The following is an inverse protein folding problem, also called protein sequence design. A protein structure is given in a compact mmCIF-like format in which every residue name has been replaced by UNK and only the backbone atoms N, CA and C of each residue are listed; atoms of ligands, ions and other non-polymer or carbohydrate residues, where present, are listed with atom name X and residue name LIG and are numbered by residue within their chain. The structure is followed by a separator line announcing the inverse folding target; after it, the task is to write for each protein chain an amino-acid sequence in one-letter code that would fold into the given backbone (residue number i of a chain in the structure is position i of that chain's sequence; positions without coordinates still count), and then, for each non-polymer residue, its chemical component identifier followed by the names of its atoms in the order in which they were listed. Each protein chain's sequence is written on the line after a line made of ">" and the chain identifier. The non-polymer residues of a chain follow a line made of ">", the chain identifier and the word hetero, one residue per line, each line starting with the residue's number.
data_IF_497478894335
#
_entry.id   IF_497478894335
#
_cell.length_a   1.000
_cell.length_b   1.000
_cell.length_c   1.000
_cell.angle_alpha   90.00
_cell.angle_beta   90.00
_cell.angle_gamma   90.00
#
_symmetry.space_group_name_H-M   'P 1'
#
loop_
_entity.id
_entity.type
_entity.pdbx_description
1 polymer ?
#
# COMPACT_ATOMS: atom_id res chain seq x y z
N UNK A 1 -50.72 -71.88 -56.72
CA UNK A 1 -50.38 -73.20 -56.42
C UNK A 1 -48.79 -72.50 -55.46
N UNK A 2 -48.37 -72.88 -54.39
CA UNK A 2 -47.60 -73.11 -53.50
C UNK A 2 -46.81 -71.96 -53.03
N UNK A 3 -47.52 -71.12 -51.92
CA UNK A 3 -47.31 -72.13 -50.15
C UNK A 3 -45.39 -71.44 -50.02
N UNK A 4 -45.24 -70.73 -48.96
CA UNK A 4 -44.26 -70.44 -48.28
C UNK A 4 -44.53 -69.60 -47.06
N UNK A 5 -44.42 -70.28 -45.91
CA UNK A 5 -45.10 -70.35 -44.33
C UNK A 5 -44.11 -69.97 -43.85
N UNK A 6 -44.20 -68.70 -42.89
CA UNK A 6 -43.50 -68.55 -41.71
C UNK A 6 -42.23 -69.46 -41.14
N UNK A 7 -41.33 -69.16 -40.75
CA UNK A 7 -40.59 -69.19 -39.61
C UNK A 7 -39.73 -68.30 -38.64
N UNK A 8 -41.03 -67.75 -37.25
CA UNK A 8 -39.98 -66.66 -36.44
C UNK A 8 -38.92 -67.31 -35.96
N UNK A 9 -38.03 -65.96 -35.52
CA UNK A 9 -36.85 -66.13 -34.50
C UNK A 9 -37.04 -65.30 -33.63
N UNK A 10 -36.93 -65.41 -32.28
CA UNK A 10 -36.85 -64.63 -31.22
C UNK A 10 -35.56 -64.14 -30.66
N UNK A 11 -35.30 -63.27 -30.47
CA UNK A 11 -35.31 -61.93 -29.10
C UNK A 11 -34.62 -62.97 -28.09
N UNK A 12 -33.47 -62.34 -27.69
CA UNK A 12 -32.86 -62.07 -26.37
C UNK A 12 -31.61 -60.74 -26.48
N UNK A 13 -31.96 -59.63 -26.64
CA UNK A 13 -30.82 -58.53 -26.32
C UNK A 13 -30.71 -57.55 -24.81
N UNK A 14 -29.91 -58.32 -24.18
CA UNK A 14 -29.31 -57.81 -23.25
C UNK A 14 -28.73 -56.26 -22.95
N UNK A 15 -30.38 -55.49 -22.47
CA UNK A 15 -29.79 -54.12 -22.02
C UNK A 15 -28.79 -53.62 -20.95
N UNK A 16 -27.30 -54.00 -21.32
CA UNK A 16 -26.72 -53.12 -19.78
C UNK A 16 -26.27 -51.74 -20.08
N UNK A 17 -27.22 -50.87 -19.19
CA UNK A 17 -27.29 -49.60 -19.19
C UNK A 17 -26.13 -49.36 -18.38
N UNK A 18 -25.38 -48.75 -18.84
CA UNK A 18 -24.07 -48.04 -18.44
C UNK A 18 -24.18 -46.80 -18.22
N UNK A 19 -24.53 -46.70 -16.67
CA UNK A 19 -24.74 -45.02 -16.82
C UNK A 19 -23.82 -44.01 -16.24
N UNK A 20 -22.74 -43.88 -17.63
CA UNK A 20 -21.81 -42.68 -17.10
C UNK A 20 -22.15 -41.51 -16.81
N UNK A 21 -21.77 -41.19 -14.85
CA UNK A 21 -22.31 -39.72 -14.67
C UNK A 21 -21.24 -38.75 -15.22
N UNK A 22 -21.15 -38.07 -16.00
CA UNK A 22 -20.45 -36.54 -16.53
C UNK A 22 -19.83 -36.13 -15.01
N UNK A 23 -18.72 -36.18 -15.00
CA UNK A 23 -18.20 -36.04 -13.99
C UNK A 23 -18.09 -34.15 -14.73
N UNK A 24 -18.90 -33.60 -14.24
CA UNK A 24 -18.20 -31.92 -14.19
C UNK A 24 -17.41 -31.07 -13.35
N UNK A 25 -16.34 -31.45 -14.40
CA UNK A 25 -15.13 -30.48 -13.81
C UNK A 25 -15.63 -29.02 -13.59
N UNK A 26 -15.74 -28.87 -12.39
CA UNK A 26 -15.73 -26.83 -12.02
C UNK A 26 -14.46 -26.76 -12.17
N UNK A 27 -14.13 -25.97 -13.68
CA UNK A 27 -13.33 -25.08 -14.02
C UNK A 27 -13.70 -24.17 -13.03
N UNK A 28 -12.60 -23.68 -11.81
CA UNK A 28 -12.41 -22.46 -11.40
C UNK A 28 -11.83 -21.18 -12.34
N UNK A 29 -12.98 -20.33 -12.28
CA UNK A 29 -13.11 -18.64 -13.30
C UNK A 29 -11.31 -18.21 -12.87
N UNK A 30 -10.70 -18.53 -13.05
CA UNK A 30 -9.71 -17.51 -13.48
C UNK A 30 -9.60 -16.11 -13.86
N UNK A 31 -10.81 -15.57 -14.20
CA UNK A 31 -11.23 -14.70 -14.51
C UNK A 31 -12.31 -13.85 -13.54
N UNK A 32 -12.24 -14.16 -12.24
CA UNK A 32 -13.28 -13.83 -11.39
C UNK A 32 -12.16 -12.56 -10.47
N UNK A 33 -10.75 -13.04 -10.02
CA UNK A 33 -10.19 -11.64 -9.13
C UNK A 33 -9.82 -10.80 -9.54
N UNK A 34 -8.87 -10.71 -11.23
CA UNK A 34 -8.90 -9.35 -11.56
C UNK A 34 -9.93 -8.82 -11.94
N UNK A 35 -11.12 -9.03 -12.19
CA UNK A 35 -12.65 -8.43 -11.97
C UNK A 35 -12.73 -7.86 -10.61
N UNK A 36 -12.61 -8.60 -9.26
CA UNK A 36 -12.63 -7.92 -8.28
C UNK A 36 -12.08 -6.69 -7.86
N UNK A 37 -10.91 -6.54 -8.13
CA UNK A 37 -9.93 -5.66 -8.47
C UNK A 37 -10.34 -4.70 -9.01
N UNK A 38 -10.64 -4.69 -10.35
CA UNK A 38 -11.28 -3.22 -11.31
C UNK A 38 -12.63 -2.87 -10.89
N UNK A 39 -13.60 -4.13 -10.26
CA UNK A 39 -14.76 -3.18 -9.53
C UNK A 39 -14.53 -2.59 -8.41
N UNK A 40 -13.63 -2.71 -7.56
CA UNK A 40 -12.92 -2.07 -5.95
C UNK A 40 -12.40 -1.00 -6.87
N UNK A 41 -11.48 -0.78 -7.29
CA UNK A 41 -10.78 0.49 -7.73
C UNK A 41 -12.20 1.30 -8.39
N UNK A 42 -13.03 0.77 -9.58
CA UNK A 42 -13.86 1.65 -10.20
C UNK A 42 -14.96 2.52 -8.98
N UNK A 43 -15.23 1.86 -7.67
CA UNK A 43 -15.49 1.80 -6.33
C UNK A 43 -15.02 3.33 -5.88
N UNK A 44 -13.72 2.97 -5.72
CA UNK A 44 -12.76 3.67 -4.84
C UNK A 44 -12.75 5.20 -6.02
N UNK A 45 -13.03 5.09 -6.88
CA UNK A 45 -12.49 6.29 -7.60
C UNK A 45 -13.74 7.13 -8.02
N UNK A 46 -15.27 6.62 -8.10
CA UNK A 46 -16.30 7.42 -7.98
C UNK A 46 -17.11 7.73 -6.77
N UNK A 47 -16.45 6.77 -5.28
CA UNK A 47 -17.00 7.59 -4.09
C UNK A 47 -16.35 8.03 -3.39
N UNK A 48 -14.48 7.88 -3.67
CA UNK A 48 -14.20 8.47 -2.52
C UNK A 48 -12.99 10.22 -3.41
N UNK A 49 -13.84 10.27 -4.86
CA UNK A 49 -13.15 11.67 -5.88
C UNK A 49 -13.34 12.91 -4.36
N UNK A 50 -14.44 13.22 -3.80
CA UNK A 50 -14.58 14.19 -3.08
C UNK A 50 -13.96 14.15 -1.57
N UNK A 51 -13.25 13.47 -1.02
CA UNK A 51 -12.66 13.31 0.16
C UNK A 51 -11.87 14.38 0.56
N UNK A 52 -12.14 14.78 1.32
CA UNK A 52 -11.80 16.27 2.26
C UNK A 52 -10.33 16.30 2.49
N UNK A 53 -9.82 16.98 3.28
CA UNK A 53 -8.48 17.60 3.74
C UNK A 53 -8.71 16.33 5.55
N UNK A 54 -8.20 16.32 5.60
CA UNK A 54 -7.71 15.37 7.02
C UNK A 54 -8.79 14.21 7.40
N UNK A 55 -9.46 13.39 5.80
CA UNK A 55 -10.62 12.59 5.85
C UNK A 55 -9.96 11.22 5.34
N UNK A 56 -10.50 10.34 5.97
CA UNK A 56 -10.34 9.09 5.44
C UNK A 56 -11.79 8.43 4.44
N UNK A 57 -11.84 7.74 3.68
CA UNK A 57 -13.27 7.63 2.11
C UNK A 57 -12.69 5.68 2.36
N UNK A 58 -13.92 5.55 2.46
CA UNK A 58 -14.00 3.97 2.34
C UNK A 58 -14.60 3.68 0.91
N UNK A 59 -13.43 2.66 0.21
CA UNK A 59 -13.72 2.36 -1.16
C UNK A 59 -14.41 1.29 -1.54
N UNK A 60 -14.07 0.32 -0.71
CA UNK A 60 -14.29 -1.28 -1.28
C UNK A 60 -14.36 -2.14 -0.10
N UNK A 61 -15.19 -2.90 -0.33
CA UNK A 61 -16.32 -4.02 1.01
C UNK A 61 -15.20 -4.47 1.52
N UNK A 62 -15.70 -4.80 2.64
CA UNK A 62 -14.89 -6.05 4.29
C UNK A 62 -13.93 -5.17 4.83
N UNK A 63 -14.24 -3.90 6.04
CA UNK A 63 -13.82 -3.18 7.04
C UNK A 63 -13.83 -3.09 8.18
N UNK A 64 -13.48 -3.50 8.99
CA UNK A 64 -13.55 -3.30 10.75
C UNK A 64 -12.42 -1.91 10.82
N UNK A 65 -13.11 -0.67 11.63
CA UNK A 65 -12.22 0.52 12.12
C UNK A 65 -13.17 0.74 13.24
N UNK A 66 -12.10 1.29 14.73
CA UNK A 66 -12.02 1.80 15.81
C UNK A 66 -12.35 3.15 15.95
N UNK A 67 -13.06 3.76 16.28
CA UNK A 67 -13.17 5.39 16.46
C UNK A 67 -12.94 6.07 18.11
N UNK A 68 -11.90 6.92 18.06
CA UNK A 68 -12.02 7.68 19.33
C UNK A 68 -13.00 7.75 20.25
N UNK A 69 -13.44 7.51 21.19
CA UNK A 69 -14.17 7.80 22.26
C UNK A 69 -15.88 7.41 22.16
N UNK A 70 -15.99 6.86 21.27
CA UNK A 70 -17.76 5.68 21.10
C UNK A 70 -18.25 4.60 20.59
N UNK A 71 -18.23 3.43 21.77
CA UNK A 71 -18.25 2.39 20.63
C UNK A 71 -19.52 2.53 20.01
N UNK A 72 -19.52 2.16 18.59
CA UNK A 72 -20.71 2.50 17.79
C UNK A 72 -20.87 3.69 17.01
N UNK A 73 -19.80 4.44 17.16
CA UNK A 73 -20.09 5.69 16.42
C UNK A 73 -19.68 5.42 15.32
N UNK A 74 -20.16 5.44 13.95
CA UNK A 74 -19.65 5.16 12.78
C UNK A 74 -18.98 3.87 12.38
N UNK A 75 -19.74 3.04 11.64
CA UNK A 75 -19.67 1.50 11.20
C UNK A 75 -19.27 2.35 9.90
N UNK A 76 -18.12 1.44 8.87
CA UNK A 76 -18.37 1.72 7.45
C UNK A 76 -19.07 0.97 6.78
N UNK A 77 -20.56 1.56 6.77
CA UNK A 77 -21.11 0.51 6.27
C UNK A 77 -21.67 0.18 4.61
N UNK A 78 -21.07 1.24 3.79
CA UNK A 78 -21.29 1.10 2.36
C UNK A 78 -19.45 2.17 1.77
N UNK A 79 -19.89 1.80 0.69
CA UNK A 79 -18.42 2.45 -0.07
C UNK A 79 -19.20 3.81 -0.38
N UNK A 80 -18.04 4.74 0.13
CA UNK A 80 -17.88 6.34 -0.20
C UNK A 80 -18.76 6.99 1.16
N UNK A 81 -18.48 5.85 2.31
CA UNK A 81 -18.43 6.59 3.81
C UNK A 81 -17.35 7.65 3.55
N UNK A 82 -17.15 8.43 4.93
CA UNK A 82 -16.11 9.69 5.37
C UNK A 82 -16.06 9.50 6.50
N UNK A 83 -14.76 9.90 7.15
CA UNK A 83 -14.71 10.02 8.56
C UNK A 83 -13.22 11.22 8.62
N UNK A 84 -13.41 11.81 9.42
CA UNK A 84 -12.35 12.69 10.06
C UNK A 84 -10.98 11.63 10.46
N UNK A 85 -9.96 11.89 9.73
CA UNK A 85 -8.64 11.08 10.48
C UNK A 85 -8.45 11.48 11.90
N UNK A 86 -8.93 12.47 12.73
CA UNK A 86 -8.86 12.82 13.92
C UNK A 86 -9.60 11.73 14.92
N UNK A 87 -10.30 11.67 14.43
CA UNK A 87 -11.47 10.21 14.99
C UNK A 87 -11.36 9.08 14.73
N UNK A 88 -9.86 8.62 14.20
CA UNK A 88 -9.76 7.18 13.78
C UNK A 88 -8.64 6.53 15.02
N UNK A 89 -9.10 5.76 15.44
CA UNK A 89 -7.98 4.67 16.48
C UNK A 89 -7.23 4.05 15.71
N UNK A 90 -8.20 3.03 14.57
CA UNK A 90 -7.71 1.54 14.42
C UNK A 90 -8.07 1.69 12.79
N UNK A 91 -7.79 1.69 11.62
CA UNK A 91 -8.50 0.45 10.57
C UNK A 91 -7.73 -0.53 9.85
N UNK A 92 -9.26 -1.27 9.64
CA UNK A 92 -8.57 -2.60 8.93
C UNK A 92 -9.32 -3.04 7.66
N UNK A 93 -8.78 -3.40 6.86
CA UNK A 93 -8.59 -3.91 5.57
C UNK A 93 -8.74 -5.24 5.32
N UNK A 94 -9.92 -5.53 4.83
CA UNK A 94 -9.73 -7.15 4.60
C UNK A 94 -8.60 -7.67 3.52
N UNK A 95 -8.01 -8.67 3.36
CA UNK A 95 -7.19 -9.43 2.19
C UNK A 95 -8.52 -9.78 1.29
N UNK A 96 -8.09 -9.93 -0.07
CA UNK A 96 -8.34 -10.23 -1.30
C UNK A 96 -9.00 -11.90 -1.55
N UNK A 97 -9.84 -11.74 -0.93
CA UNK A 97 -11.03 -13.52 -0.95
C UNK A 97 -11.75 -13.29 -1.99
N UNK A 98 -10.80 -13.85 -2.99
CA UNK A 98 -11.92 -14.70 -4.29
C UNK A 98 -13.04 -15.16 -4.11
N UNK A 99 -13.02 -15.94 -3.53
CA UNK A 99 -14.48 -17.18 -3.37
C UNK A 99 -15.72 -15.97 -2.65
N UNK A 100 -15.42 -15.26 -1.94
CA UNK A 100 -16.57 -14.24 -1.13
C UNK A 100 -16.49 -12.76 -1.98
N UNK A 101 -15.57 -12.45 -2.95
CA UNK A 101 -15.62 -11.29 -3.80
C UNK A 101 -15.39 -9.68 -3.04
N UNK A 102 -14.95 -10.21 -2.06
CA UNK A 102 -14.08 -9.04 -0.85
C UNK A 102 -12.49 -8.79 -1.02
N UNK A 103 -12.12 -7.46 -1.01
CA UNK A 103 -10.81 -6.76 -0.88
C UNK A 103 -11.18 -5.29 -0.60
N UNK A 104 -10.45 -5.14 0.89
CA UNK A 104 -10.31 -3.99 1.33
C UNK A 104 -9.79 -2.91 0.34
N UNK A 105 -10.43 -1.76 0.13
CA UNK A 105 -9.17 -0.47 -0.73
C UNK A 105 -10.04 0.51 0.37
N UNK A 106 -8.69 1.45 0.78
CA UNK A 106 -9.32 2.68 1.18
C UNK A 106 -8.19 3.82 1.04
N UNK A 107 -8.65 5.06 1.40
CA UNK A 107 -7.98 6.83 0.21
C UNK A 107 -8.46 7.37 1.78
N UNK A 108 -6.92 7.76 2.22
CA UNK A 108 -6.85 8.94 3.09
C UNK A 108 -6.19 10.20 2.52
N UNK A 109 -6.84 11.33 3.30
CA UNK A 109 -6.28 12.73 2.67
C UNK A 109 -5.62 13.41 3.98
N UNK A 110 -4.35 13.19 4.03
CA UNK A 110 -3.62 14.15 5.50
C UNK A 110 -2.76 15.59 5.24
N UNK A 111 -2.76 16.41 5.87
CA UNK A 111 -2.35 17.19 6.10
C UNK A 111 -0.98 16.76 7.00
N UNK A 112 0.26 16.62 6.18
CA UNK A 112 1.27 16.14 6.87
C UNK A 112 1.99 17.47 6.99
N UNK A 113 2.56 18.30 7.60
CA UNK A 113 3.16 19.47 7.50
C UNK A 113 3.05 20.13 6.60
N UNK A 114 2.25 20.64 5.76
CA UNK A 114 2.24 21.38 5.08
C UNK A 114 1.42 22.54 5.54
N UNK A 115 1.95 23.94 5.11
CA UNK A 115 1.40 25.05 5.80
C UNK A 115 -0.23 25.48 5.10
N UNK A 116 -0.78 25.67 5.87
CA UNK A 116 -2.50 25.87 5.94
C UNK A 116 -2.54 26.96 4.65
N UNK A 117 -1.88 27.85 4.15
CA UNK A 117 -2.14 28.36 2.85
C UNK A 117 -2.39 27.94 1.67
N UNK A 118 -2.18 26.72 1.43
CA UNK A 118 -1.70 26.21 -0.16
C UNK A 118 -2.84 25.66 0.00
N UNK A 119 -4.01 25.95 -1.10
CA UNK A 119 -5.59 25.16 -0.92
C UNK A 119 -5.26 24.02 -1.81
N UNK A 120 -6.00 23.18 -1.70
CA UNK A 120 -6.44 21.56 -2.19
C UNK A 120 -4.93 20.28 -1.94
N UNK A 121 -4.40 20.98 -1.51
CA UNK A 121 -2.85 20.10 -1.24
C UNK A 121 -3.05 19.04 -0.18
N UNK A 122 -3.26 17.60 -0.11
CA UNK A 122 -2.82 16.54 0.73
C UNK A 122 -2.32 16.03 0.48
N UNK A 123 -1.47 15.24 1.52
CA UNK A 123 -0.77 13.41 1.16
C UNK A 123 -1.96 12.58 1.00
N UNK A 124 -1.49 11.87 -0.43
CA UNK A 124 -2.41 10.69 0.14
C UNK A 124 -1.94 9.72 -0.14
N UNK A 125 -2.65 8.48 1.00
CA UNK A 125 -2.44 7.42 1.82
C UNK A 125 -3.67 6.40 0.60
N UNK A 126 -2.92 5.66 0.33
CA UNK A 126 -4.04 4.58 -0.61
C UNK A 126 -3.69 3.22 0.52
N UNK A 127 -4.29 2.28 0.93
CA UNK A 127 -4.18 1.24 1.15
C UNK A 127 -5.34 -0.01 0.71
N UNK A 128 -4.68 -1.12 0.65
CA UNK A 128 -5.29 -1.87 -0.16
C UNK A 128 -5.08 -3.42 0.44
N UNK A 129 -5.82 -4.58 0.60
CA UNK A 129 -5.44 -5.61 0.90
C UNK A 129 -5.46 -5.64 2.44
N UNK A 130 -4.77 -6.85 3.18
CA UNK A 130 -4.98 -6.88 4.63
C UNK A 130 -3.85 -6.17 5.14
N UNK A 131 -4.28 -5.08 5.59
CA UNK A 131 -3.54 -3.70 6.10
C UNK A 131 -4.35 -3.12 6.88
N UNK A 132 -3.47 -3.19 8.17
CA UNK A 132 -3.76 -2.86 9.54
C UNK A 132 -3.30 -1.05 9.94
N UNK A 133 -4.01 0.06 9.68
CA UNK A 133 -3.17 1.19 10.49
C UNK A 133 -3.85 1.81 12.03
N UNK A 134 -2.58 1.53 12.99
CA UNK A 134 -3.55 2.52 13.77
C UNK A 134 -2.90 3.60 14.46
N UNK A 135 -3.41 4.52 14.73
CA UNK A 135 -3.07 5.76 14.99
C UNK A 135 -1.86 5.64 16.61
N UNK A 136 -0.60 5.95 16.25
CA UNK A 136 0.18 6.41 17.27
C UNK A 136 0.26 7.60 18.06
N UNK A 137 -0.30 8.57 17.75
CA UNK A 137 -0.14 9.80 18.32
C UNK A 137 -0.50 9.83 19.60
N UNK A 138 0.06 10.23 20.49
CA UNK A 138 0.04 10.31 21.92
C UNK A 138 -1.14 11.19 22.47
N UNK A 139 -2.04 10.76 23.40
CA UNK A 139 -3.10 11.52 23.79
C UNK A 139 -2.93 12.55 24.54
N UNK A 140 -4.13 13.64 24.18
CA UNK A 140 -4.04 14.78 24.70
C UNK A 140 -3.63 15.21 26.24
N UNK A 141 -2.52 15.41 26.77
CA UNK A 141 -2.11 15.61 28.00
C UNK A 141 -0.88 15.09 28.45
N UNK A 142 0.15 14.53 27.65
CA UNK A 142 1.24 14.32 27.24
C UNK A 142 1.83 15.77 26.98
N UNK A 143 3.16 16.14 27.70
CA UNK A 143 3.92 18.07 27.30
C UNK A 143 4.56 17.83 25.62
N UNK A 144 4.27 17.13 24.69
CA UNK A 144 4.66 17.42 23.70
C UNK A 144 3.05 16.68 22.58
N UNK A 145 1.96 17.03 22.79
CA UNK A 145 0.98 16.54 21.73
C UNK A 145 0.82 17.77 20.88
N UNK A 146 1.92 18.07 20.12
CA UNK A 146 2.05 18.96 18.69
C UNK A 146 1.87 17.88 17.39
N UNK A 147 2.13 16.89 17.42
CA UNK A 147 1.29 15.82 16.44
C UNK A 147 0.22 15.88 16.17
N UNK A 148 -0.01 16.11 14.71
CA UNK A 148 -1.55 16.00 14.13
C UNK A 148 -2.32 14.84 14.02
N UNK A 149 -3.33 14.46 14.30
CA UNK A 149 -3.71 12.84 13.92
C UNK A 149 -3.38 12.27 12.95
N UNK A 150 -2.48 11.06 13.01
CA UNK A 150 -1.76 10.30 12.05
C UNK A 150 -0.36 10.94 11.39
N UNK A 151 0.34 11.88 11.74
CA UNK A 151 1.29 11.55 11.87
C UNK A 151 2.27 11.19 12.30
N UNK A 152 1.91 10.35 13.30
CA UNK A 152 2.57 9.01 13.99
C UNK A 152 1.56 7.61 13.94
N UNK A 153 1.78 6.57 13.10
CA UNK A 153 1.01 5.52 13.27
C UNK A 153 1.70 3.74 13.03
N UNK A 154 1.34 3.07 13.27
CA UNK A 154 1.72 1.81 13.76
C UNK A 154 1.01 1.19 11.64
N UNK A 155 1.22 0.82 11.19
CA UNK A 155 1.38 -0.06 9.94
C UNK A 155 1.78 -1.13 10.36
N UNK A 156 0.45 -2.35 9.21
CA UNK A 156 0.82 -4.29 9.84
C UNK A 156 0.15 -4.03 8.31
N UNK A 157 1.14 -5.06 7.78
CA UNK A 157 0.42 -5.54 6.08
C UNK A 157 0.56 -6.84 6.06
N UNK A 158 -0.56 -7.39 5.03
CA UNK A 158 -0.28 -8.76 4.88
C UNK A 158 1.07 -8.66 3.78
N UNK A 159 2.04 -10.34 3.83
CA UNK A 159 2.69 -9.94 2.84
C UNK A 159 2.45 -11.95 1.93
N UNK A 160 3.07 -11.69 0.85
CA UNK A 160 3.15 -12.81 -0.18
C UNK A 160 1.30 -13.33 -0.23
N UNK A 161 0.64 -12.03 -0.39
CA UNK A 161 -1.19 -13.03 0.04
C UNK A 161 -1.84 -12.60 -1.40
N UNK A 162 -1.26 -12.07 -2.46
CA UNK A 162 -1.89 -12.00 -3.72
C UNK A 162 -2.61 -13.46 -4.05
N UNK A 163 -3.81 -13.29 -4.02
CA UNK A 163 -4.53 -15.04 -4.45
C UNK A 163 -3.89 -15.27 -6.00
N UNK A 164 -4.07 -14.64 -7.00
CA UNK A 164 -3.98 -14.45 -7.86
C UNK A 164 -2.70 -13.63 -9.22
N UNK A 165 -2.95 -13.95 -10.18
CA UNK A 165 -2.54 -12.83 -10.96
C UNK A 165 -3.06 -11.84 -11.04
N UNK A 166 -2.22 -10.40 -11.60
CA UNK A 166 -3.05 -9.16 -11.43
C UNK A 166 -3.75 -8.89 -10.17
N UNK A 167 -3.62 -8.97 -8.99
CA UNK A 167 -4.16 -8.75 -7.83
C UNK A 167 -2.46 -8.30 -6.88
N UNK A 168 -2.44 -6.58 -6.34
CA UNK A 168 -1.36 -6.33 -5.93
C UNK A 168 -1.28 -7.14 -4.72
N UNK A 169 -0.06 -7.07 -4.00
CA UNK A 169 0.15 -7.55 -2.81
C UNK A 169 -0.39 -6.45 -1.79
N UNK A 170 -0.48 -6.60 -0.12
CA UNK A 170 -1.11 -5.95 0.04
C UNK A 170 -0.44 -4.74 0.71
N UNK A 171 -0.49 -3.83 1.23
CA UNK A 171 0.26 -2.63 1.32
C UNK A 171 -0.38 -1.11 1.46
N UNK A 172 0.54 -0.28 1.72
CA UNK A 172 -0.05 1.44 1.30
C UNK A 172 1.42 2.01 0.62
N UNK A 173 0.07 2.85 -0.47
CA UNK A 173 1.08 3.77 -0.75
C UNK A 173 0.88 5.04 -0.96
N UNK A 174 2.11 5.91 -0.62
CA UNK A 174 2.13 7.46 -0.35
C UNK A 174 2.27 8.49 -0.89
N UNK A 175 1.50 9.57 -1.91
CA UNK A 175 2.02 9.96 -2.78
C UNK A 175 1.88 11.66 -2.13
N UNK A 176 2.95 12.22 -2.56
CA UNK A 176 2.61 13.86 -1.97
C UNK A 176 2.49 14.28 -3.33
N UNK A 177 1.63 15.82 -3.02
CA UNK A 177 1.62 16.97 -4.06
C UNK A 177 3.04 17.38 -4.74
N UNK A 178 2.86 17.73 -6.24
CA UNK A 178 3.99 18.33 -6.72
C UNK A 178 4.14 19.31 -6.06
N UNK A 179 5.52 20.07 -6.40
CA UNK A 179 5.87 21.59 -5.99
C UNK A 179 5.94 21.66 -4.42
N UNK A 180 5.26 20.76 -3.31
CA UNK A 180 5.22 21.08 -1.98
C UNK A 180 6.44 21.05 -1.57
N UNK A 181 7.52 21.07 -1.89
CA UNK A 181 8.87 20.32 -0.83
C UNK A 181 7.98 18.82 -0.43
N UNK A 182 9.07 18.45 0.91
CA UNK A 182 9.01 16.90 1.48
C UNK A 182 7.80 16.99 2.49
N UNK A 183 7.40 16.05 2.76
CA UNK A 183 6.54 15.91 4.06
C UNK A 183 7.38 15.03 4.99
N UNK A 184 6.34 14.96 6.02
CA UNK A 184 7.15 14.37 7.45
C UNK A 184 6.25 13.50 7.97
N UNK A 185 6.56 12.21 8.16
CA UNK A 185 5.16 11.44 9.44
C UNK A 185 6.31 10.24 9.85
N UNK A 186 5.53 9.97 10.84
CA UNK A 186 6.50 8.38 11.32
C UNK A 186 5.69 7.10 11.35
N UNK A 187 6.30 6.17 10.99
CA UNK A 187 5.90 4.77 10.70
C UNK A 187 6.42 3.69 11.37
N UNK A 188 6.05 3.33 12.57
CA UNK A 188 6.44 1.98 13.04
C UNK A 188 7.82 2.57 14.16
N UNK A 189 7.94 3.87 14.59
CA UNK A 189 8.78 4.47 14.74
C UNK A 189 10.48 4.76 13.97
N UNK A 190 9.61 4.48 12.19
CA UNK A 190 10.75 5.04 11.68
C UNK A 190 10.11 6.54 11.10
N UNK A 191 11.10 7.66 10.92
CA UNK A 191 10.38 8.48 10.53
C UNK A 191 10.69 8.82 9.15
N UNK A 192 9.90 9.31 8.21
CA UNK A 192 9.74 9.27 6.43
C UNK A 192 9.71 10.86 6.38
N UNK A 193 10.90 11.47 5.66
CA UNK A 193 10.61 12.20 4.45
C UNK A 193 10.77 12.38 3.68
N UNK A 194 9.30 12.85 2.91
CA UNK A 194 9.65 12.44 1.29
C UNK A 194 8.84 13.17 0.78
N UNK A 195 9.11 13.52 -0.83
CA UNK A 195 8.65 14.56 -1.79
C UNK A 195 7.95 13.74 -2.86
N UNK A 196 7.26 12.76 -3.03
CA UNK A 196 7.61 11.63 -3.52
C UNK A 196 6.03 10.52 -3.36
N UNK A 197 6.34 9.64 -4.41
CA UNK A 197 5.46 8.42 -4.36
C UNK A 197 5.97 7.20 -3.70
N UNK A 198 5.78 6.44 -2.64
CA UNK A 198 6.60 5.33 -1.74
C UNK A 198 5.50 4.58 -1.70
N UNK A 199 5.82 3.09 -2.01
CA UNK A 199 4.83 1.96 -1.36
C UNK A 199 5.53 1.42 -0.08
N UNK A 200 4.96 1.11 1.09
CA UNK A 200 5.23 0.26 2.42
C UNK A 200 4.81 -0.55 2.64
N UNK A 201 5.26 -1.11 3.13
CA UNK A 201 4.38 -3.08 3.50
C UNK A 201 5.74 -3.56 4.84
N UNK A 202 4.45 -3.89 5.88
CA UNK A 202 5.25 -4.15 7.46
C UNK A 202 4.72 -5.17 7.63
N UNK A 203 5.82 -6.10 8.34
CA UNK A 203 5.23 -7.44 9.01
C UNK A 203 6.50 -7.71 9.58
N UNK A 204 6.03 -8.44 10.88
CA UNK A 204 7.17 -8.78 12.16
C UNK A 204 8.15 -9.40 11.20
N UNK A 205 7.66 -10.39 10.35
CA UNK A 205 8.87 -11.26 9.79
C UNK A 205 9.70 -10.94 8.79
N UNK A 206 8.84 -9.91 8.07
CA UNK A 206 9.07 -9.10 7.14
C UNK A 206 9.93 -8.12 7.28
N UNK A 207 9.50 -6.92 8.62
CA UNK A 207 10.23 -6.09 8.47
C UNK A 207 9.24 -5.05 8.26
N UNK A 208 9.53 -3.53 7.79
CA UNK A 208 9.10 -3.19 7.00
C UNK A 208 10.19 -2.42 5.90
N UNK A 209 8.84 -2.75 5.08
CA UNK A 209 9.94 -2.63 3.21
C UNK A 209 9.48 -1.08 2.84
N UNK A 210 10.70 -0.14 2.35
CA UNK A 210 9.77 1.24 1.73
C UNK A 210 10.57 1.12 0.08
N UNK A 211 9.71 1.47 -0.43
CA UNK A 211 9.99 0.81 -1.84
C UNK A 211 9.66 2.53 -2.78
N UNK A 212 10.48 3.52 -3.19
CA UNK A 212 10.71 4.82 -3.42
C UNK A 212 10.07 4.59 -5.14
N UNK A 213 8.91 4.50 -5.68
CA UNK A 213 8.11 4.33 -7.08
C UNK A 213 8.56 5.70 -7.69
N UNK A 214 8.66 6.68 -6.92
CA UNK A 214 9.23 7.69 -7.82
C UNK A 214 9.51 9.05 -7.28
N UNK A 215 10.80 9.96 -7.40
CA UNK A 215 11.56 11.09 -6.40
C UNK A 215 12.44 10.60 -5.41
N UNK A 216 11.69 11.00 -4.30
CA UNK A 216 13.14 10.49 -3.50
C UNK A 216 12.40 9.96 -1.84
N UNK A 217 13.22 9.30 -0.95
CA UNK A 217 12.34 9.29 0.33
C UNK A 217 13.54 9.13 1.29
N UNK A 218 13.64 9.97 1.98
CA UNK A 218 14.68 9.42 3.51
C UNK A 218 13.88 8.82 4.93
N UNK A 219 14.60 7.91 4.90
CA UNK A 219 14.07 7.23 6.50
C UNK A 219 14.93 7.01 7.29
N UNK A 220 14.31 7.36 8.57
CA UNK A 220 15.58 7.17 9.72
C UNK A 220 14.84 6.54 11.23
N UNK A 221 15.88 6.50 11.87
CA UNK A 221 15.97 5.43 13.16
C UNK A 221 16.70 6.26 13.99
N UNK A 222 16.67 6.25 15.53
CA UNK A 222 17.38 6.71 16.80
C UNK A 222 18.62 5.76 16.58
N UNK A 223 18.92 4.71 15.45
CA UNK A 223 20.00 3.44 14.90
C UNK A 223 20.34 4.34 14.18
N UNK A 224 19.98 5.05 12.98
CA UNK A 224 20.80 5.61 11.55
C UNK A 224 19.68 5.86 10.42
N UNK A 225 19.87 6.12 9.41
CA UNK A 225 19.02 7.14 8.00
C UNK A 225 19.58 6.26 7.08
N UNK A 226 19.13 6.40 6.14
CA UNK A 226 19.49 6.07 4.56
C UNK A 226 18.33 6.80 3.74
N UNK A 227 18.88 7.63 2.58
CA UNK A 227 18.33 7.91 1.51
C UNK A 227 17.44 6.91 0.90
N UNK A 228 16.23 6.51 0.00
CA UNK A 228 15.86 5.94 -0.93
C UNK A 228 15.45 6.28 -1.75
N UNK A 229 16.01 6.26 -2.89
CA UNK A 229 15.91 7.07 -4.19
C UNK A 229 15.16 6.30 -5.47
N UNK A 230 14.27 6.94 -6.28
CA UNK A 230 13.17 6.22 -7.00
C UNK A 230 13.97 4.53 -7.60
N UNK A 231 13.10 4.02 -7.72
CA UNK A 231 14.05 2.77 -8.37
C UNK A 231 14.52 1.36 -7.25
N UNK A 232 14.87 2.05 -6.24
CA UNK A 232 15.10 1.24 -5.10
C UNK A 232 14.68 1.27 -3.66
N UNK A 233 14.79 0.41 -3.11
CA UNK A 233 13.87 -0.04 -2.12
C UNK A 233 14.89 -0.19 -0.80
N UNK A 234 14.41 -0.34 0.92
CA UNK A 234 15.19 -0.36 1.73
C UNK A 234 14.12 -1.41 2.66
N UNK A 235 15.21 -2.08 3.50
CA UNK A 235 14.42 -2.91 4.50
C UNK A 235 14.83 -2.45 6.25
N UNK A 236 13.88 -2.11 6.91
CA UNK A 236 14.29 -2.06 8.17
C UNK A 236 14.16 -3.27 9.27
N UNK A 237 14.39 -3.72 10.17
CA UNK A 237 13.96 -4.95 10.92
C UNK A 237 12.58 -4.21 11.89
N UNK A 238 11.58 -5.00 12.20
CA UNK A 238 10.95 -4.64 13.12
C UNK A 238 10.96 -5.70 14.27
N UNK A 239 10.08 -5.03 15.42
CA UNK A 239 10.09 -6.38 17.04
C UNK A 239 8.61 -6.86 16.81
N UNK A 240 8.32 -7.07 17.81
CA UNK A 240 7.05 -7.82 17.90
C UNK A 240 6.05 -6.63 18.33
N UNK A 241 6.50 -5.95 18.70
CA UNK A 241 5.56 -4.48 18.95
C UNK A 241 4.87 -3.57 17.66
N UNK A 242 5.13 -4.14 16.51
CA UNK A 242 6.11 -3.45 15.33
C UNK A 242 6.83 -1.88 15.07
N UNK A 243 7.97 -1.80 15.67
CA UNK A 243 8.61 -0.66 16.21
C UNK A 243 9.99 -1.00 15.47
N UNK A 244 10.69 -0.45 14.98
CA UNK A 244 11.70 -0.69 14.32
C UNK A 244 12.63 -0.71 14.95
N UNK A 245 13.28 -2.21 14.76
CA UNK A 245 14.43 -2.73 16.10
C UNK A 245 15.93 -2.27 15.67
N UNK A 246 16.17 -2.02 14.62
CA UNK A 246 17.05 -1.68 13.75
C UNK A 246 17.76 -0.58 12.75
N UNK A 247 18.58 0.02 12.17
CA UNK A 247 19.04 0.91 11.49
C UNK A 247 18.10 0.85 10.13
N UNK A 248 17.62 1.53 9.22
CA UNK A 248 17.41 0.89 7.86
C UNK A 248 18.59 0.40 7.24
N UNK A 249 18.34 -0.57 6.14
CA UNK A 249 19.21 -1.27 5.81
C UNK A 249 19.59 -0.53 4.40
N UNK A 250 21.24 -0.89 3.93
CA UNK A 250 21.48 -0.28 2.31
C UNK A 250 20.37 -0.95 1.32
N UNK A 251 19.59 0.80 0.95
CA UNK A 251 19.37 0.74 -0.56
C UNK A 251 19.75 0.16 -1.26
N UNK A 252 18.91 -0.52 -2.29
CA UNK A 252 19.29 -1.93 -3.04
C UNK A 252 17.86 -1.52 -4.14
N UNK A 253 18.58 -1.61 -5.47
CA UNK A 253 17.62 -1.54 -6.96
C UNK A 253 16.54 -2.77 -6.42
N UNK A 254 15.15 -2.48 -7.19
CA UNK A 254 14.58 -3.54 -7.39
C UNK A 254 14.86 -4.50 -7.95
N UNK A 255 14.29 -5.80 -8.19
CA UNK A 255 14.51 -6.59 -8.74
C UNK A 255 13.85 -6.45 -10.07
N UNK A 256 14.49 -7.16 -11.07
CA UNK A 256 13.70 -6.55 -12.70
C UNK A 256 12.58 -7.35 -12.69
N UNK A 257 12.42 -8.22 -11.79
CA UNK A 257 10.44 -8.75 -11.76
C UNK A 257 9.80 -8.61 -10.76
N UNK A 258 9.59 -7.33 -10.30
CA UNK A 258 8.82 -6.85 -9.36
C UNK A 258 7.46 -6.16 -10.37
N UNK A 259 7.31 -7.77 -9.96
CA UNK A 259 5.86 -8.11 -10.58
C UNK A 259 4.56 -7.44 -9.49
N UNK A 260 4.80 -7.20 -8.35
CA UNK A 260 4.58 -6.26 -7.13
C UNK A 260 4.47 -5.08 -7.26
N UNK A 261 5.41 -4.38 -8.12
CA UNK A 261 5.44 -3.10 -8.23
C UNK A 261 4.25 -2.23 -9.78
N UNK A 262 3.98 -3.70 -10.19
CA UNK A 262 2.93 -3.74 -11.62
C UNK A 262 1.86 -4.07 -11.36
N UNK A 263 1.13 -4.74 -10.33
CA UNK A 263 0.02 -4.57 -10.20
C UNK A 263 -0.35 -3.38 -8.89
N UNK A 264 0.51 -2.57 -8.71
CA UNK A 264 -0.24 -1.47 -7.70
C UNK A 264 -1.39 -0.55 -7.94
N UNK A 265 -2.61 -0.31 -7.46
CA UNK A 265 -3.35 0.22 -8.04
C UNK A 265 -3.15 1.55 -8.15
N UNK A 266 -2.31 2.05 -8.56
CA UNK A 266 -1.88 3.62 -8.79
C UNK A 266 -2.71 4.57 -9.64
N UNK A 267 -3.92 3.96 -9.90
CA UNK A 267 -4.78 4.95 -10.65
C UNK A 267 -5.50 5.39 -9.79
N UNK A 268 -5.85 5.11 -8.63
CA UNK A 268 -6.46 6.13 -7.47
C UNK A 268 -5.93 7.09 -6.66
N UNK A 269 -4.68 7.59 -7.17
CA UNK A 269 -3.47 8.77 -6.86
C UNK A 269 -3.96 9.82 -7.43
N UNK A 270 -4.25 10.31 -7.05
CA UNK A 270 -4.43 12.14 -7.53
C UNK A 270 -3.90 12.77 -8.99
N UNK A 271 -2.25 12.31 -9.02
CA UNK A 271 -1.45 12.37 -9.99
C UNK A 271 -1.35 11.18 -10.65
N UNK A 272 -1.14 10.78 -11.80
CA UNK A 272 -0.31 9.75 -12.66
C UNK A 272 0.92 9.59 -12.22
N UNK A 273 1.36 8.64 -11.98
CA UNK A 273 2.89 8.43 -12.15
C UNK A 273 3.20 7.17 -12.70
N UNK A 274 4.67 7.10 -13.62
CA UNK A 274 5.15 6.03 -14.00
C UNK A 274 6.34 5.60 -13.01
N UNK A 275 6.35 4.04 -12.71
CA UNK A 275 7.53 3.82 -11.53
C UNK A 275 8.49 3.58 -12.28
N UNK A 276 9.40 4.06 -11.77
CA UNK A 276 10.80 4.30 -12.18
C UNK A 276 11.49 2.65 -12.24
N UNK A 277 11.87 2.56 -13.05
CA UNK A 277 12.90 1.32 -13.64
C UNK A 277 13.72 0.91 -12.65
N UNK A 278 14.09 -0.32 -12.32
CA UNK A 278 14.86 -0.67 -11.34
C UNK A 278 16.42 0.23 -11.24
N UNK A 279 17.05 0.54 -10.29
CA UNK A 279 18.25 1.53 -10.69
C UNK A 279 19.32 0.96 -11.54
N UNK A 280 19.63 1.35 -12.42
CA UNK A 280 20.98 0.47 -13.14
C UNK A 280 22.39 0.64 -12.26
N UNK A 281 23.09 -0.54 -12.39
CA UNK A 281 24.22 -0.53 -11.50
C UNK A 281 25.25 0.41 -11.69
N UNK A 282 25.38 1.06 -12.31
CA UNK A 282 26.30 2.16 -12.77
C UNK A 282 26.06 3.56 -12.13
N UNK A 283 24.77 3.38 -11.79
CA UNK A 283 23.41 4.88 -11.28
C UNK A 283 23.89 4.49 -10.12
N UNK A 284 23.74 3.27 -9.36
CA UNK A 284 23.43 2.90 -7.77
C UNK A 284 25.18 2.84 -7.41
N UNK A 285 26.18 2.47 -8.11
CA UNK A 285 27.44 2.51 -7.37
C UNK A 285 27.85 3.88 -7.12
N UNK A 286 27.80 4.65 -7.90
CA UNK A 286 27.40 6.28 -7.74
C UNK A 286 26.72 6.84 -6.21
N UNK A 287 25.39 6.33 -6.42
CA UNK A 287 25.11 6.14 -5.09
C UNK A 287 25.05 5.86 -3.89
N UNK A 288 25.74 4.94 -3.77
CA UNK A 288 26.33 4.36 -2.66
C UNK A 288 27.94 4.62 -2.67
N UNK A 289 28.60 5.22 -3.48
CA UNK A 289 29.71 6.00 -2.99
C UNK A 289 29.78 6.99 -2.12
N UNK A 290 28.14 8.19 -2.96
CA UNK A 290 28.09 9.13 -2.28
C UNK A 290 27.27 8.97 -1.15
N UNK A 291 26.63 8.06 -0.55
CA UNK A 291 26.49 7.37 0.78
C UNK A 291 27.29 7.10 1.64
N UNK A 292 28.50 6.60 1.11
CA UNK A 292 29.63 5.98 1.81
C UNK A 292 30.57 7.05 2.29
N UNK A 293 30.63 8.47 1.29
CA UNK A 293 31.33 9.47 1.42
C UNK A 293 30.66 10.75 1.75
N UNK A 294 29.18 10.63 2.66
CA UNK A 294 28.26 11.61 3.13
C UNK A 294 28.44 12.31 2.09
N UNK A 295 28.30 12.18 1.08
CA UNK A 295 27.96 13.34 -0.35
C UNK A 295 26.48 13.89 -0.69
N UNK A 296 26.36 14.71 -1.29
CA UNK A 296 25.03 15.20 -1.66
C UNK A 296 24.20 13.83 -2.86
N UNK A 297 23.18 13.39 -2.54
CA UNK A 297 22.64 12.82 -3.34
C UNK A 297 21.48 12.77 -4.66
N UNK A 298 21.74 14.17 -4.91
CA UNK A 298 21.46 15.33 -5.88
C UNK A 298 22.04 16.14 -6.53
N UNK A 299 21.90 16.47 -7.84
CA UNK A 299 22.89 17.73 -8.36
C UNK A 299 23.85 17.00 -9.52
N UNK A 300 23.93 16.21 -9.16
CA UNK A 300 24.85 15.30 -10.44
C UNK A 300 24.31 14.40 -11.90
N UNK A 301 24.60 14.16 -12.80
CA UNK A 301 23.82 13.27 -13.78
C UNK A 301 23.70 11.99 -13.47
N UNK A 302 22.42 12.00 -13.79
CA UNK A 302 21.59 10.44 -12.80
C UNK A 302 20.98 10.40 -11.68
N UNK A 303 21.67 11.40 -10.85
CA UNK A 303 20.68 11.76 -9.73
C UNK A 303 19.32 12.96 -9.49
N UNK A 304 18.61 12.79 -8.90
CA UNK A 304 17.44 13.76 -8.98
C UNK A 304 18.02 15.72 -8.50
N UNK A 305 17.28 16.40 -9.07
CA UNK A 305 17.37 17.66 -8.93
C UNK A 305 17.30 17.96 -7.07
N UNK A 306 18.04 18.84 -6.30
CA UNK A 306 18.36 19.32 -5.26
C UNK A 306 17.14 19.68 -4.86
N UNK A 307 16.78 21.09 -5.68
CA UNK A 307 15.91 22.14 -5.44
C UNK A 307 14.22 21.33 -5.44
N UNK A 308 13.75 19.87 -5.64
CA UNK A 308 12.61 19.23 -5.65
C UNK A 308 13.16 18.74 -4.30
N UNK A 309 14.12 17.81 -3.90
CA UNK A 309 14.55 16.96 -2.73
C UNK A 309 15.53 17.72 -1.76
N UNK A 310 15.44 18.93 -1.33
CA UNK A 310 16.66 19.69 -0.21
C UNK A 310 17.15 18.65 0.49
N UNK A 311 16.48 17.55 1.00
CA UNK A 311 16.64 16.63 1.81
C UNK A 311 17.56 15.77 1.48
N UNK A 312 18.12 15.51 0.45
CA UNK A 312 19.51 14.92 -0.30
C UNK A 312 20.43 15.77 -0.43
N UNK A 313 20.10 17.05 0.02
CA UNK A 313 22.10 17.93 0.48
C UNK A 313 22.09 17.44 1.42
N UNK A 314 21.16 16.98 2.49
CA UNK A 314 21.87 16.90 3.90
C UNK A 314 20.78 18.10 4.91
N UNK A 315 19.98 18.63 4.06
CA UNK A 315 19.17 19.85 4.75
C UNK A 315 17.37 18.81 4.77
N UNK A 316 17.72 18.03 6.15
CA UNK A 316 16.52 17.80 6.42
C UNK A 316 15.09 18.59 7.35
N UNK A 317 13.55 18.54 6.93
CA UNK A 317 13.41 19.03 7.77
C UNK A 317 12.96 17.89 9.08
N UNK A 318 12.94 19.30 10.38
CA UNK A 318 13.02 18.33 11.57
C UNK A 318 12.33 16.48 11.59
N UNK A 319 13.04 16.09 11.84
CA UNK A 319 12.21 14.20 11.94
C UNK A 319 11.55 14.22 12.58
N UNK A 320 10.66 13.72 13.03
CA UNK A 320 10.26 13.06 14.42
C UNK A 320 10.35 11.92 15.33
N UNK A 321 11.91 12.21 15.87
CA UNK A 321 12.19 11.79 16.90
C UNK A 321 10.90 11.36 18.21
N UNK A 322 10.72 10.38 17.90
CA UNK A 322 9.75 9.92 18.83
C UNK A 322 8.16 10.57 19.46
N UNK A 323 8.00 11.33 18.53
CA UNK A 323 6.97 12.01 18.68
C UNK A 323 7.44 13.03 19.25
N UNK A 324 8.27 13.70 19.37
CA UNK A 324 9.06 15.31 19.51
C UNK A 324 9.23 15.83 18.68
N UNK A 325 8.90 16.75 18.16
CA UNK A 325 8.84 17.85 17.49
C UNK A 325 10.56 18.48 17.93
N UNK A 326 11.58 18.22 16.94
CA UNK A 326 12.68 19.07 16.69
C UNK A 326 12.27 20.47 17.45
N UNK A 327 12.80 21.14 18.42
CA UNK A 327 12.70 22.04 18.80
C UNK A 327 12.80 23.48 17.82
N UNK A 328 11.18 24.35 18.37
CA UNK A 328 11.81 25.81 17.80
C UNK A 328 12.15 26.80 18.61
#
# INVERSE_FOLDING_TARGET
>A
MMRRIWTRVRFVLLLSGLVVAPAFARLQNTSECPRIVEEALSTVDSFCAATGRNQACFGHIALTADLRGEPGAISFEQPGDVVDVASLESIHLSPLLASAGEWGVALMRLQANLPDTLPGENVTFLLFGDVEVQNAVPEEGEADARLKPMQAFRLRTGMSDAPCEGAPQSGMVVQTPEGVGSVVFNINGVDVEMGSTVFFQANISGGMTVSTLEGAAHVATDLGAQPVLAGTWVRIALDDDLQASRAPGWPRPYTCRSAIHAALPLSLLPRDINITPAMENEQFDVVQGNIEASRPLCGEPGLPDCENYPFLQGDHQCLLTQGSVCGG
#
